data_IF_193741744257
#
_entry.id   IF_193741744257
#
_cell.length_a   1.000
_cell.length_b   1.000
_cell.length_c   1.000
_cell.angle_alpha   90.00
_cell.angle_beta   90.00
_cell.angle_gamma   90.00
#
_symmetry.space_group_name_H-M   'P 1'
#
loop_
_entity.id
_entity.type
_entity.pdbx_description
1 polymer ?
#
# COMPACT_ATOMS: atom_id res chain seq x y z
N UNK A 1 -30.58 -5.63 -13.63
CA UNK A 1 -29.59 -4.52 -13.96
C UNK A 1 -28.38 -4.92 -12.81
N UNK A 2 -27.11 -5.67 -12.66
CA UNK A 2 -26.61 -5.42 -11.59
C UNK A 2 -25.30 -4.36 -11.82
N UNK A 3 -25.81 -2.74 -10.81
CA UNK A 3 -24.73 -1.98 -10.77
C UNK A 3 -23.39 -2.10 -10.68
N UNK A 4 -22.80 -2.09 -10.87
CA UNK A 4 -21.30 -2.17 -11.31
C UNK A 4 -21.03 -1.11 -9.34
N UNK A 5 -20.73 -2.07 -8.34
CA UNK A 5 -20.82 -1.18 -7.28
C UNK A 5 -19.80 -0.04 -7.15
N UNK A 6 -20.26 1.37 -7.19
CA UNK A 6 -18.50 2.43 -7.16
C UNK A 6 -17.54 2.01 -5.97
N UNK A 7 -16.60 2.33 -7.12
CA UNK A 7 -15.49 1.68 -6.62
C UNK A 7 -14.54 2.61 -5.29
N UNK A 8 -15.27 3.69 -5.17
CA UNK A 8 -14.59 5.01 -4.60
C UNK A 8 -16.10 4.48 -3.15
N UNK A 9 -16.70 3.97 -2.73
CA UNK A 9 -17.54 3.60 -1.84
C UNK A 9 -17.34 2.41 -1.16
N UNK A 10 -16.42 1.37 -2.51
CA UNK A 10 -16.06 0.37 -2.28
C UNK A 10 -14.71 0.32 -1.24
N UNK A 11 -13.82 1.34 -1.69
CA UNK A 11 -12.96 1.68 -1.16
C UNK A 11 -12.65 2.14 0.57
N UNK A 12 -13.94 3.18 0.59
CA UNK A 12 -14.30 3.56 1.74
C UNK A 12 -14.52 2.41 2.72
N UNK A 13 -15.22 1.39 2.31
CA UNK A 13 -16.02 0.44 2.94
C UNK A 13 -14.64 -0.05 3.20
N UNK A 14 -13.77 -0.72 2.75
CA UNK A 14 -12.27 -1.50 2.89
C UNK A 14 -11.72 -1.03 4.03
N UNK A 15 -11.48 0.74 3.70
CA UNK A 15 -10.27 1.17 4.58
C UNK A 15 -11.37 1.28 6.21
N UNK A 16 -12.71 1.36 6.14
CA UNK A 16 -12.87 1.44 7.76
C UNK A 16 -13.22 0.36 8.08
N UNK A 17 -13.38 -0.79 7.13
CA UNK A 17 -13.01 -2.24 7.51
C UNK A 17 -11.88 -2.42 8.60
N UNK A 18 -10.91 -2.51 7.49
CA UNK A 18 -9.25 -2.20 8.39
C UNK A 18 -9.28 -1.74 9.34
N UNK A 19 -10.03 -0.44 9.25
CA UNK A 19 -9.23 -0.03 10.81
C UNK A 19 -10.14 -0.30 11.87
N UNK A 20 -11.33 -0.62 11.88
CA UNK A 20 -12.29 -1.01 12.60
C UNK A 20 -11.47 -2.32 13.29
N UNK A 21 -10.76 -3.46 12.29
CA UNK A 21 -10.30 -4.71 12.64
C UNK A 21 -8.90 -4.39 13.38
N UNK A 22 -8.18 -3.34 12.86
CA UNK A 22 -6.60 -2.96 13.34
C UNK A 22 -7.12 -2.13 15.21
N UNK A 23 -8.44 -1.77 15.39
CA UNK A 23 -8.48 -1.14 16.92
C UNK A 23 -9.28 -2.55 17.66
N UNK A 24 -9.93 -3.49 16.64
CA UNK A 24 -10.55 -4.42 17.75
C UNK A 24 -9.26 -5.28 18.35
N UNK A 25 -8.21 -5.56 17.34
CA UNK A 25 -7.20 -6.67 17.80
C UNK A 25 -6.07 -6.35 17.35
N UNK A 26 -5.06 -6.33 17.78
CA UNK A 26 -3.53 -6.42 17.38
C UNK A 26 -4.02 -7.11 15.80
N UNK A 27 -3.08 -6.01 14.42
CA UNK A 27 -3.14 -6.43 13.16
C UNK A 27 -2.38 -7.91 12.91
N UNK A 28 -3.60 -8.89 12.48
CA UNK A 28 -2.89 -9.75 11.77
C UNK A 28 -1.98 -9.85 11.44
N UNK A 29 -0.86 -9.00 10.66
CA UNK A 29 0.58 -8.45 10.08
C UNK A 29 1.36 -8.70 11.01
N UNK A 30 0.89 -7.66 12.30
CA UNK A 30 1.74 -7.65 13.71
C UNK A 30 1.91 -8.94 14.30
N UNK A 31 0.92 -9.37 14.49
CA UNK A 31 1.32 -11.14 14.82
C UNK A 31 1.64 -12.20 14.12
N UNK A 32 1.43 -12.11 13.05
CA UNK A 32 2.41 -12.99 11.43
C UNK A 32 4.11 -12.39 11.92
N UNK A 33 4.40 -11.05 12.21
CA UNK A 33 5.77 -10.81 11.96
C UNK A 33 6.22 -11.58 13.43
N UNK A 34 5.63 -11.39 14.60
CA UNK A 34 6.43 -11.67 15.66
C UNK A 34 6.57 -13.12 15.97
N UNK A 35 4.95 -14.22 15.20
CA UNK A 35 5.31 -15.28 15.41
C UNK A 35 5.80 -15.99 14.76
N UNK A 36 6.33 -15.54 12.83
CA UNK A 36 6.60 -16.03 11.81
C UNK A 36 7.36 -17.48 11.85
N UNK A 37 8.69 -17.46 12.94
CA UNK A 37 9.70 -18.40 13.14
C UNK A 37 9.32 -19.36 14.08
N UNK A 38 8.00 -19.56 14.37
CA UNK A 38 7.29 -20.53 15.11
C UNK A 38 6.54 -21.19 14.12
N UNK A 39 5.97 -20.18 12.83
CA UNK A 39 5.08 -21.77 12.14
C UNK A 39 5.64 -22.53 11.86
N UNK A 40 4.91 -23.25 11.16
CA UNK A 40 5.02 -24.42 9.88
C UNK A 40 5.23 -24.12 8.80
N UNK A 41 6.25 -24.30 8.31
CA UNK A 41 6.10 -23.64 6.77
C UNK A 41 4.87 -23.48 6.06
N UNK A 42 4.15 -24.80 5.85
CA UNK A 42 3.13 -24.49 5.17
C UNK A 42 2.26 -23.12 5.61
N UNK A 43 2.22 -23.22 6.91
CA UNK A 43 1.02 -21.74 7.33
C UNK A 43 1.99 -20.87 6.95
N UNK A 44 3.46 -20.72 6.99
CA UNK A 44 3.85 -19.02 6.56
C UNK A 44 3.48 -19.12 5.44
N UNK A 45 3.49 -20.01 4.54
CA UNK A 45 3.16 -19.96 3.24
C UNK A 45 1.72 -19.22 2.96
N UNK A 46 1.00 -19.97 3.34
CA UNK A 46 -0.72 -20.10 3.16
C UNK A 46 -1.12 -17.99 3.56
N UNK A 47 -0.66 -17.87 4.84
CA UNK A 47 -1.03 -16.56 5.53
C UNK A 47 -0.38 -15.67 4.58
N UNK A 48 1.03 -15.79 4.27
CA UNK A 48 1.60 -14.74 3.36
C UNK A 48 0.48 -14.45 2.12
N UNK A 49 -0.07 -16.24 1.42
CA UNK A 49 -0.60 -16.07 0.45
C UNK A 49 -1.97 -15.21 0.65
N UNK A 50 -2.62 -15.41 1.54
CA UNK A 50 -3.95 -14.72 2.46
C UNK A 50 -3.61 -13.45 2.32
N UNK A 51 -2.47 -12.63 2.88
CA UNK A 51 -2.27 -11.49 3.31
C UNK A 51 -2.40 -10.86 1.85
N UNK A 52 -1.49 -11.53 0.73
CA UNK A 52 -1.26 -10.85 -0.60
C UNK A 52 -2.13 -10.46 -1.32
N UNK A 53 -3.25 -12.08 -1.23
CA UNK A 53 -4.60 -11.58 -1.69
C UNK A 53 -5.55 -10.60 -1.32
N UNK A 54 -5.62 -9.84 0.14
CA UNK A 54 -6.63 -9.65 0.41
C UNK A 54 -5.63 -7.57 0.63
N UNK A 55 -4.35 -7.51 0.00
CA UNK A 55 -3.33 -6.43 -0.56
C UNK A 55 -4.06 -6.21 -1.81
N UNK A 56 -4.62 -7.72 -2.99
CA UNK A 56 -4.72 -6.97 -4.20
C UNK A 56 -5.70 -6.45 -4.31
N UNK A 57 -6.38 -6.88 -3.48
CA UNK A 57 -8.19 -6.50 -3.65
C UNK A 57 -8.38 -4.97 -4.02
N UNK A 58 -7.76 -4.17 -2.62
CA UNK A 58 -7.13 -3.09 -2.80
C UNK A 58 -6.66 -2.53 -3.55
N UNK A 59 -5.64 -3.31 -4.46
CA UNK A 59 -4.76 -2.39 -5.23
C UNK A 59 -5.72 -2.39 -7.10
N UNK A 60 -6.46 -3.53 -6.94
CA UNK A 60 -7.33 -3.81 -8.18
C UNK A 60 -8.28 -2.19 -7.92
N UNK A 61 -9.25 -1.95 -6.83
CA UNK A 61 -9.96 -0.74 -6.71
C UNK A 61 -9.20 0.62 -6.68
N UNK A 62 -7.89 0.42 -6.35
CA UNK A 62 -6.82 1.59 -6.44
C UNK A 62 -6.74 1.73 -8.33
N UNK A 63 -6.54 1.31 -8.73
CA UNK A 63 -6.29 1.06 -10.43
C UNK A 63 -7.43 1.55 -10.89
N UNK A 64 -9.06 1.32 -10.44
CA UNK A 64 -10.06 1.53 -10.95
C UNK A 64 -10.17 3.36 -10.84
N UNK A 65 -9.74 3.38 -9.85
CA UNK A 65 -9.91 5.33 -9.35
C UNK A 65 -8.75 6.06 -9.72
N UNK A 66 -7.33 4.97 -10.01
CA UNK A 66 -6.53 6.26 -10.28
C UNK A 66 -5.86 5.21 -11.92
N UNK A 67 -6.64 5.29 -12.82
CA UNK A 67 -5.80 4.54 -14.18
C UNK A 67 -4.59 5.16 -14.36
N UNK A 68 -3.80 6.53 -14.04
CA UNK A 68 -2.90 7.11 -14.43
C UNK A 68 -1.58 6.08 -13.47
N UNK A 69 -1.99 5.76 -12.69
CA UNK A 69 -0.77 4.36 -11.70
C UNK A 69 -0.94 3.15 -12.69
N UNK A 70 0.32 2.63 -12.61
CA UNK A 70 0.99 1.87 -13.07
C UNK A 70 0.61 0.52 -11.80
N UNK A 71 0.76 -0.66 -12.23
CA UNK A 71 0.19 -1.66 -11.29
C UNK A 71 1.77 -1.52 -9.74
N UNK A 72 2.81 -1.79 -10.22
CA UNK A 72 3.55 -1.32 -9.21
C UNK A 72 3.60 -0.43 -8.27
N UNK A 73 2.91 1.04 -8.91
CA UNK A 73 2.72 1.84 -8.36
C UNK A 73 1.27 1.88 -7.12
N UNK A 74 0.68 1.65 -7.41
CA UNK A 74 -1.02 1.11 -7.12
C UNK A 74 -0.29 0.29 -5.80
N UNK A 75 0.20 -1.04 -6.21
CA UNK A 75 0.57 -1.59 -4.89
C UNK A 75 1.85 -0.97 -4.03
N UNK A 76 2.99 -0.17 -4.58
CA UNK A 76 3.25 0.81 -3.09
C UNK A 76 2.44 1.44 -2.45
N UNK A 77 1.65 2.46 -3.31
CA UNK A 77 1.01 3.30 -2.65
C UNK A 77 0.01 2.34 -1.53
N UNK A 78 -0.67 1.16 -1.44
CA UNK A 78 -1.46 0.23 -1.13
C UNK A 78 -0.58 -0.13 0.28
N UNK A 79 0.39 -0.41 0.09
CA UNK A 79 1.24 -0.74 0.94
C UNK A 79 1.51 0.45 1.95
N UNK A 80 1.76 1.40 1.68
CA UNK A 80 2.00 2.63 2.67
C UNK A 80 1.06 2.86 3.49
N UNK A 81 -0.22 3.15 2.49
CA UNK A 81 -1.63 2.96 3.32
C UNK A 81 -1.88 1.95 4.52
N UNK A 82 -1.22 0.57 4.10
CA UNK A 82 -1.53 -0.46 5.09
C UNK A 82 -0.50 -0.30 6.40
N UNK A 83 0.91 0.37 5.79
CA UNK A 83 1.68 1.13 7.20
C UNK A 83 0.95 1.94 8.05
N UNK A 84 0.72 3.01 7.31
CA UNK A 84 -0.38 4.18 7.81
C UNK A 84 -1.62 3.38 8.69
N UNK A 85 -2.22 2.78 8.38
CA UNK A 85 -3.52 2.53 8.85
C UNK A 85 -2.74 1.09 10.22
N UNK A 86 -1.96 0.62 10.24
CA UNK A 86 -1.56 -0.72 11.09
C UNK A 86 -0.83 0.43 12.18
N UNK A 87 -0.02 1.61 11.95
CA UNK A 87 0.34 2.55 13.49
C UNK A 87 -1.02 2.67 14.29
N UNK A 88 -2.10 3.01 13.57
CA UNK A 88 -3.38 2.64 15.02
C UNK A 88 -3.23 2.00 16.13
N UNK A 89 -2.73 0.74 16.34
CA UNK A 89 -2.64 -0.35 16.94
C UNK A 89 -1.93 -0.20 17.95
N UNK A 90 -0.91 1.16 17.90
CA UNK A 90 0.17 0.99 18.21
C UNK A 90 0.48 2.66 19.20
N UNK A 91 -0.71 3.65 18.47
CA UNK A 91 -0.96 5.12 18.79
C UNK A 91 -2.21 5.22 19.90
N UNK A 92 -1.77 5.03 21.20
CA UNK A 92 -2.31 5.52 22.04
C UNK A 92 -2.50 7.18 22.65
N UNK A 93 -3.35 7.73 22.08
CA UNK A 93 -3.12 9.35 22.28
C UNK A 93 -4.52 10.14 22.41
N UNK A 94 -5.18 9.57 23.29
CA UNK A 94 -5.94 10.14 24.18
C UNK A 94 -7.10 10.38 23.32
N UNK A 95 -7.13 10.02 22.32
CA UNK A 95 -8.87 9.92 21.05
C UNK A 95 -9.43 8.89 21.04
N UNK A 96 -10.73 9.21 21.04
CA UNK A 96 -11.65 7.91 20.99
C UNK A 96 -11.56 7.09 19.43
N UNK A 97 -11.92 5.97 19.83
CA UNK A 97 -12.14 4.86 18.93
C UNK A 97 -12.84 5.72 17.44
N UNK A 98 -13.62 6.58 17.79
CA UNK A 98 -14.45 7.22 16.54
C UNK A 98 -13.95 8.52 15.85
N UNK A 99 -13.23 9.00 16.99
CA UNK A 99 -12.58 9.82 15.80
C UNK A 99 -11.00 9.32 15.33
N UNK A 100 -10.53 8.56 15.79
CA UNK A 100 -9.45 7.66 15.13
C UNK A 100 -9.89 7.03 13.78
N UNK A 101 -10.94 6.32 13.66
CA UNK A 101 -11.58 5.78 12.52
C UNK A 101 -11.43 7.17 11.70
N UNK A 102 -12.46 7.68 11.64
CA UNK A 102 -13.34 9.45 10.99
C UNK A 102 -11.97 10.17 10.74
N UNK A 103 -10.97 10.14 11.78
CA UNK A 103 -9.42 10.47 10.31
C UNK A 103 -8.64 9.93 9.91
N UNK A 104 -8.21 8.69 10.36
CA UNK A 104 -7.59 7.29 9.25
C UNK A 104 -8.37 7.09 8.02
N UNK A 105 -9.53 7.12 8.04
CA UNK A 105 -10.38 7.03 7.16
C UNK A 105 -9.77 8.33 5.59
N UNK A 106 -10.25 8.94 6.67
CA UNK A 106 -10.06 10.42 5.93
C UNK A 106 -8.81 10.23 4.84
N UNK A 107 -7.69 10.55 6.09
CA UNK A 107 -6.32 10.52 5.47
C UNK A 107 -5.91 9.58 4.29
N UNK A 108 -6.74 7.72 4.89
CA UNK A 108 -6.41 6.73 3.85
C UNK A 108 -7.02 7.06 2.13
N UNK A 109 -8.33 7.77 2.49
CA UNK A 109 -9.01 8.41 1.41
C UNK A 109 -8.90 8.90 0.23
N UNK A 110 -7.92 10.14 1.16
CA UNK A 110 -7.08 11.08 0.68
C UNK A 110 -5.49 10.94 -0.38
N UNK A 111 -5.09 10.01 0.83
CA UNK A 111 -3.98 9.00 0.11
C UNK A 111 -4.04 8.16 -0.98
N UNK A 112 -5.30 7.26 -1.26
CA UNK A 112 -5.65 6.75 -2.41
C UNK A 112 -6.50 7.46 -3.41
N UNK A 113 -6.53 8.42 -3.21
CA UNK A 113 -7.73 8.92 -4.50
C UNK A 113 -7.32 10.16 -4.47
N UNK A 114 -6.11 10.60 -3.73
CA UNK A 114 -5.29 12.11 -4.58
C UNK A 114 -4.92 11.84 -5.57
N UNK A 115 -4.87 13.31 -7.05
CA UNK A 115 -3.99 12.76 -7.96
C UNK A 115 -2.40 12.65 -7.77
N UNK A 116 -1.42 12.30 -8.59
CA UNK A 116 -0.39 12.46 -8.63
C UNK A 116 0.04 13.69 -8.86
N UNK A 117 0.65 14.10 -8.09
CA UNK A 117 1.35 15.69 -8.39
C UNK A 117 2.01 15.96 -9.65
N UNK A 118 1.11 16.91 -10.08
CA UNK A 118 1.64 16.70 -11.72
C UNK A 118 3.05 17.56 -11.45
N UNK A 119 3.98 17.40 -11.28
CA UNK A 119 5.12 18.15 -11.29
C UNK A 119 7.00 16.93 -10.36
N UNK A 120 6.70 16.49 -11.43
CA UNK A 120 8.49 16.48 -11.13
C UNK A 120 8.80 15.51 -12.94
N UNK A 121 8.79 16.36 -13.73
CA UNK A 121 9.40 16.51 -14.78
C UNK A 121 10.93 16.62 -14.43
N UNK A 122 11.43 15.61 -14.75
CA UNK A 122 12.93 15.32 -15.13
C UNK A 122 13.54 14.90 -14.07
N UNK A 123 13.92 13.86 -13.88
CA UNK A 123 15.12 13.15 -13.92
C UNK A 123 14.93 12.25 -15.12
N UNK A 124 15.42 12.47 -16.14
CA UNK A 124 15.97 11.86 -17.22
C UNK A 124 17.50 11.42 -16.89
N UNK A 125 17.97 10.54 -16.54
CA UNK A 125 19.54 9.96 -16.47
C UNK A 125 19.69 10.21 -17.79
N UNK A 126 21.04 11.29 -17.77
CA UNK A 126 21.55 11.40 -18.69
C UNK A 126 22.41 10.49 -18.69
N UNK A 127 22.38 9.49 -20.01
CA UNK A 127 23.22 8.67 -20.21
C UNK A 127 24.65 9.32 -21.45
N UNK A 128 25.56 9.93 -19.90
CA UNK A 128 26.45 10.49 -20.73
C UNK A 128 27.05 9.17 -21.07
N UNK A 129 27.79 9.33 -22.62
CA UNK A 129 28.40 8.32 -23.16
C UNK A 129 29.51 7.94 -22.69
N UNK A 130 29.85 7.36 -22.09
CA UNK A 130 31.58 6.28 -22.04
C UNK A 130 31.70 5.70 -23.32
N UNK A 131 32.18 6.74 -24.31
CA UNK A 131 33.22 6.00 -24.83
C UNK A 131 34.36 5.82 -24.19
N UNK A 132 34.79 4.46 -24.20
CA UNK A 132 35.74 4.41 -23.82
C UNK A 132 36.72 4.03 -24.80
N UNK A 133 37.40 4.86 -25.14
CA UNK A 133 38.56 4.82 -26.82
C UNK A 133 39.86 4.20 -26.06
N UNK A 134 40.07 3.07 -26.31
CA UNK A 134 41.12 2.30 -26.04
C UNK A 134 42.10 2.86 -26.48
N UNK A 135 43.57 2.91 -25.28
CA UNK A 135 44.70 3.36 -25.55
C UNK A 135 45.43 2.61 -26.77
N UNK A 136 45.74 2.32 -28.34
CA UNK A 136 46.65 1.98 -28.98
C UNK A 136 48.14 2.43 -28.10
N UNK A 137 49.01 2.38 -27.83
CA UNK A 137 50.34 2.28 -27.69
C UNK A 137 51.15 1.44 -29.39
N UNK A 138 52.07 2.10 -30.26
CA UNK A 138 52.89 1.36 -30.78
C UNK A 138 53.37 2.40 -31.81
N UNK A 139 54.73 3.24 -31.52
CA UNK A 139 55.70 3.17 -31.87
C UNK A 139 56.74 4.04 -31.54
#
# INVERSE_FOLDING_TARGET
>A
MDEEPDPRAALATMVEFHLRSVIADPPRTLIFLKNEHALPDIDRRRIRREMNQYAQEWVLVVQQLRSELSEPQARMLTQAVFAMLNSVATLNKGLDRQEIVATMSTAAMHALTGPIPTGTGGCRSDKTGAGLHEPQEIS
#
